data_IF_652085159482
#
_entry.id   IF_652085159482
#
_cell.length_a   1.000
_cell.length_b   1.000
_cell.length_c   1.000
_cell.angle_alpha   90.00
_cell.angle_beta   90.00
_cell.angle_gamma   90.00
#
_symmetry.space_group_name_H-M   'P 1'
#
loop_
_entity.id
_entity.type
_entity.pdbx_description
1 polymer ?
#
# COMPACT_ATOMS: atom_id res chain seq x y z
N UNK A 1 5.93 17.19 -5.23
CA UNK A 1 6.12 16.12 -5.50
C UNK A 1 5.18 15.04 -5.84
N UNK A 2 5.34 14.66 -7.01
CA UNK A 2 4.32 13.92 -7.52
C UNK A 2 4.16 12.41 -7.23
N UNK A 3 2.75 12.12 -6.63
CA UNK A 3 3.06 10.50 -6.63
C UNK A 3 2.92 9.62 -7.41
N UNK A 4 3.60 8.88 -7.33
CA UNK A 4 4.18 7.91 -8.42
C UNK A 4 3.43 6.60 -7.51
N UNK A 5 3.95 5.27 -8.96
CA UNK A 5 3.24 4.20 -7.85
C UNK A 5 1.40 3.33 -8.04
N UNK A 6 0.81 4.28 -8.66
CA UNK A 6 -0.53 3.49 -8.95
C UNK A 6 -0.68 2.94 -9.40
N UNK A 7 -1.10 1.52 -9.11
CA UNK A 7 -1.64 0.13 -9.63
C UNK A 7 -2.68 0.78 -10.72
N UNK A 8 -2.27 -0.02 -11.78
CA UNK A 8 -3.54 0.10 -12.64
C UNK A 8 -4.78 -1.03 -12.24
N UNK A 9 -5.59 -0.94 -11.83
CA UNK A 9 -6.34 -1.93 -11.23
C UNK A 9 -7.44 -3.51 -12.28
N UNK A 10 -7.24 -2.30 -13.32
CA UNK A 10 -7.46 -2.76 -14.44
C UNK A 10 -6.73 -4.15 -15.14
N UNK A 11 -5.95 -3.43 -15.26
CA UNK A 11 -4.76 -4.34 -15.68
C UNK A 11 -4.16 -5.69 -14.83
N UNK A 12 -4.41 -5.04 -13.65
CA UNK A 12 -4.08 -6.15 -12.61
C UNK A 12 -5.25 -7.46 -12.63
N UNK A 13 -6.48 -7.10 -12.59
CA UNK A 13 -7.76 -7.71 -12.22
C UNK A 13 -7.79 -9.05 -13.31
N UNK A 14 -6.86 -8.48 -14.44
CA UNK A 14 -6.57 -9.60 -15.80
C UNK A 14 -5.03 -10.36 -15.57
N UNK A 15 -4.02 -9.55 -15.32
CA UNK A 15 -3.21 -10.44 -14.76
C UNK A 15 -3.23 -11.29 -13.65
N UNK A 16 -4.25 -11.38 -12.43
CA UNK A 16 -4.68 -12.32 -11.55
C UNK A 16 -5.77 -13.51 -12.07
N UNK A 17 -6.09 -13.54 -13.10
CA UNK A 17 -6.77 -14.63 -13.66
C UNK A 17 -5.87 -16.12 -13.73
N UNK A 18 -7.15 -16.89 -12.80
CA UNK A 18 -6.28 -18.04 -13.07
C UNK A 18 -7.63 -19.27 -14.43
N UNK A 19 -7.37 -19.93 -15.23
CA UNK A 19 -7.89 -20.65 -15.63
C UNK A 19 -6.91 -21.97 -15.85
N UNK A 20 -7.84 -23.46 -16.30
CA UNK A 20 -7.38 -24.46 -16.69
C UNK A 20 -6.30 -24.01 -17.89
N UNK A 21 -7.10 -23.55 -19.26
CA UNK A 21 -5.77 -23.19 -20.07
C UNK A 21 -4.99 -22.30 -20.32
N UNK A 22 -4.70 -21.42 -18.75
CA UNK A 22 -3.29 -20.41 -18.28
C UNK A 22 -2.53 -21.53 -17.43
N UNK A 23 -2.84 -22.40 -16.64
CA UNK A 23 -2.70 -22.65 -15.14
C UNK A 23 -0.91 -22.53 -15.36
N UNK A 24 -0.13 -22.98 -16.02
CA UNK A 24 1.07 -23.85 -16.17
C UNK A 24 1.85 -22.03 -16.69
N UNK A 25 0.95 -21.40 -17.30
CA UNK A 25 1.84 -20.32 -17.69
C UNK A 25 1.48 -19.30 -15.85
N UNK A 26 1.06 -19.33 -15.75
CA UNK A 26 0.35 -18.90 -14.26
C UNK A 26 1.25 -19.46 -13.38
N UNK A 27 1.64 -21.14 -13.10
CA UNK A 27 2.35 -21.32 -11.98
C UNK A 27 4.25 -20.16 -12.35
N UNK A 28 4.37 -20.20 -13.55
CA UNK A 28 5.65 -19.90 -14.01
C UNK A 28 6.00 -18.63 -13.80
N UNK A 29 5.13 -17.80 -14.23
CA UNK A 29 4.93 -16.53 -13.88
C UNK A 29 4.66 -15.92 -12.34
N UNK A 30 4.01 -16.57 -11.31
CA UNK A 30 3.40 -16.16 -10.29
C UNK A 30 4.69 -15.71 -9.45
N UNK A 31 5.43 -16.25 -9.68
CA UNK A 31 7.08 -15.65 -8.76
C UNK A 31 7.10 -14.42 -9.55
N UNK A 32 7.30 -13.91 -10.39
CA UNK A 32 7.70 -12.60 -10.95
C UNK A 32 6.83 -11.61 -10.94
N UNK A 33 5.05 -11.88 -11.05
CA UNK A 33 4.37 -11.27 -10.55
C UNK A 33 4.26 -10.77 -9.14
N UNK A 34 4.20 -11.84 -8.08
CA UNK A 34 4.58 -11.34 -6.89
C UNK A 34 5.74 -10.52 -6.79
N UNK A 35 6.87 -10.27 -7.13
CA UNK A 35 8.01 -10.18 -6.87
C UNK A 35 7.78 -8.41 -7.60
N UNK A 36 7.45 -8.14 -8.60
CA UNK A 36 6.56 -6.99 -8.65
C UNK A 36 6.13 -6.34 -8.34
N UNK A 37 5.12 -6.49 -7.89
CA UNK A 37 3.95 -5.91 -6.86
C UNK A 37 4.57 -5.33 -5.80
N UNK A 38 5.11 -6.46 -5.26
CA UNK A 38 5.58 -6.44 -3.91
C UNK A 38 6.95 -5.37 -3.99
N UNK A 39 7.63 -4.83 -5.10
CA UNK A 39 8.76 -3.54 -5.33
C UNK A 39 8.22 -2.31 -5.44
N UNK A 40 6.88 -2.79 -6.47
CA UNK A 40 6.00 -1.45 -6.73
C UNK A 40 5.47 -1.05 -4.97
N UNK A 41 4.99 -2.08 -4.29
CA UNK A 41 4.40 -1.28 -2.51
C UNK A 41 5.41 -1.17 -1.81
N UNK A 42 7.09 -1.53 -1.79
CA UNK A 42 8.16 -1.19 -0.95
C UNK A 42 8.48 0.19 -1.62
N UNK A 43 8.39 0.94 -3.18
CA UNK A 43 8.44 2.15 -3.63
C UNK A 43 7.50 2.75 -2.96
N UNK A 44 6.10 2.53 -2.75
CA UNK A 44 4.89 3.17 -2.47
C UNK A 44 5.19 3.60 -0.32
N UNK A 45 5.81 2.52 0.16
CA UNK A 45 6.07 2.47 1.33
C UNK A 45 7.00 3.77 1.84
N UNK A 46 7.81 4.17 0.80
CA UNK A 46 9.41 4.80 0.99
C UNK A 46 8.40 6.41 0.67
N UNK A 47 7.58 5.96 -0.29
CA UNK A 47 7.28 7.41 -0.66
C UNK A 47 5.96 8.10 -0.06
N UNK A 48 5.30 7.12 1.14
CA UNK A 48 4.14 7.70 1.92
C UNK A 48 5.20 7.90 3.27
N UNK A 49 6.31 7.22 3.94
CA UNK A 49 6.79 8.21 4.57
C UNK A 49 7.76 9.05 4.33
N UNK A 50 7.97 9.64 3.17
CA UNK A 50 8.03 10.55 2.64
C UNK A 50 7.56 11.73 2.87
N UNK A 51 6.01 11.71 2.47
CA UNK A 51 4.94 12.27 2.43
C UNK A 51 4.59 13.00 4.44
N UNK A 52 4.81 11.70 4.82
CA UNK A 52 4.27 11.78 6.37
C UNK A 52 5.54 12.59 6.96
N UNK A 53 6.78 12.95 7.06
CA UNK A 53 8.10 13.30 7.02
C UNK A 53 7.53 14.74 6.22
N UNK A 54 7.14 15.16 5.43
CA UNK A 54 6.92 16.40 4.62
C UNK A 54 5.71 17.29 5.43
N UNK A 55 4.93 16.72 6.21
CA UNK A 55 3.45 16.76 6.68
C UNK A 55 3.69 17.04 8.36
N UNK A 56 4.67 16.13 9.03
CA UNK A 56 5.70 16.60 9.88
C UNK A 56 6.02 17.74 10.38
N UNK A 57 6.83 18.14 8.96
CA UNK A 57 7.93 19.63 8.88
C UNK A 57 6.81 20.52 9.07
N UNK A 58 6.07 20.61 7.77
CA UNK A 58 4.94 21.56 7.77
C UNK A 58 4.30 21.91 8.83
N UNK A 59 3.64 20.76 9.22
CA UNK A 59 3.17 21.53 10.87
C UNK A 59 4.12 21.85 12.09
N UNK A 60 5.01 21.11 11.97
CA UNK A 60 6.13 21.98 12.81
C UNK A 60 6.61 23.45 12.69
N UNK A 61 6.62 23.76 11.42
CA UNK A 61 7.06 25.33 10.81
C UNK A 61 5.97 26.00 11.28
N UNK A 62 4.63 25.22 10.79
CA UNK A 62 2.98 26.39 11.65
C UNK A 62 3.24 26.59 12.61
N UNK A 63 3.30 25.28 13.33
CA UNK A 63 3.51 25.56 15.04
C UNK A 63 4.22 26.72 15.47
N UNK A 64 5.54 26.63 15.27
CA UNK A 64 6.50 27.66 15.19
C UNK A 64 6.19 29.60 15.15
N UNK A 65 4.74 29.09 13.43
CA UNK A 65 4.69 30.62 12.83
C UNK A 65 3.68 30.95 13.69
N UNK A 66 2.36 29.85 14.50
CA UNK A 66 1.20 30.49 14.99
C UNK A 66 1.57 31.12 16.23
N UNK A 67 2.56 30.16 17.16
CA UNK A 67 2.92 30.50 18.22
C UNK A 67 4.28 31.53 19.00
N UNK A 68 4.54 32.41 17.42
CA UNK A 68 5.50 33.71 17.55
C UNK A 68 4.17 34.76 17.17
N UNK A 69 3.30 34.33 16.29
CA UNK A 69 1.75 35.41 16.20
C UNK A 69 1.15 35.84 17.51
N UNK A 70 1.01 34.07 18.41
CA UNK A 70 0.14 34.69 19.32
C UNK A 70 0.80 35.41 20.65
N UNK A 71 2.17 35.14 20.96
CA UNK A 71 2.57 35.77 21.24
C UNK A 71 2.99 37.36 21.32
N UNK A 72 2.80 37.47 20.06
CA UNK A 72 3.36 38.95 19.77
C UNK A 72 1.97 39.75 19.95
N UNK A 73 0.68 39.20 19.89
CA UNK A 73 -0.30 39.44 19.94
C UNK A 73 -1.06 39.76 21.51
N UNK A 74 -0.16 38.95 22.52
CA UNK A 74 -1.19 39.03 23.85
C UNK A 74 -2.00 38.10 23.90
N UNK A 75 -2.28 37.44 23.18
CA UNK A 75 -3.70 36.67 23.25
C UNK A 75 -3.27 35.47 24.57
N UNK A 76 -4.12 34.63 24.84
CA UNK A 76 -4.19 33.45 25.36
C UNK A 76 -4.17 32.45 24.67
N UNK A 77 -2.79 31.65 24.26
CA UNK A 77 -3.53 30.24 23.69
C UNK A 77 -3.18 29.06 24.65
N UNK A 78 -3.71 28.05 24.13
CA UNK A 78 -3.53 26.82 24.08
C UNK A 78 -3.14 26.49 23.26
N UNK A 79 -2.79 24.77 23.57
CA UNK A 79 -1.85 24.08 22.20
C UNK A 79 -2.85 23.44 21.48
N UNK A 80 -4.07 23.58 21.88
CA UNK A 80 -5.09 22.82 21.17
C UNK A 80 -5.56 24.00 20.02
N UNK A 81 -5.68 25.10 20.61
CA UNK A 81 -5.63 26.56 19.77
C UNK A 81 -4.88 26.46 18.49
N UNK A 82 -3.55 26.46 18.74
CA UNK A 82 -2.84 26.43 17.47
C UNK A 82 -2.62 24.99 16.56
N UNK A 83 -2.93 23.94 17.26
CA UNK A 83 -3.46 22.74 16.52
C UNK A 83 -4.35 22.81 15.21
N UNK A 84 -5.41 23.23 16.04
CA UNK A 84 -6.66 24.06 15.20
C UNK A 84 -6.61 24.72 14.46
N UNK A 85 -5.84 25.95 14.46
CA UNK A 85 -5.31 26.80 13.32
C UNK A 85 -4.18 26.72 12.33
N UNK A 86 -3.57 25.01 12.64
CA UNK A 86 -2.19 24.37 11.89
C UNK A 86 -3.50 23.39 11.09
N UNK A 87 -3.91 22.83 11.27
CA UNK A 87 -4.93 22.05 10.52
C UNK A 87 -6.12 22.86 9.31
N UNK A 88 -6.49 24.05 9.74
CA UNK A 88 -7.35 24.78 9.01
C UNK A 88 -6.54 25.54 7.34
N UNK A 89 -5.29 25.25 8.21
CA UNK A 89 -4.09 25.97 7.41
C UNK A 89 -4.32 25.34 5.85
N UNK A 90 -4.32 26.28 4.56
CA UNK A 90 -4.38 25.32 3.52
C UNK A 90 -2.88 24.79 3.11
N UNK A 91 -1.79 25.25 3.71
CA UNK A 91 -0.35 24.72 3.50
C UNK A 91 -0.28 23.30 4.03
N UNK A 92 -1.11 23.21 5.20
CA UNK A 92 -1.51 21.70 6.13
C UNK A 92 -2.37 21.02 5.00
N UNK A 93 -3.21 21.43 4.92
CA UNK A 93 -4.34 20.63 3.88
C UNK A 93 -4.07 19.87 2.80
N UNK A 94 -3.22 20.79 1.76
CA UNK A 94 -2.50 19.79 0.96
C UNK A 94 -1.42 19.08 0.93
N UNK A 95 -0.52 19.50 2.54
CA UNK A 95 0.34 17.91 2.38
C UNK A 95 -0.08 16.94 3.13
N UNK A 96 -1.09 17.18 4.06
CA UNK A 96 -2.60 16.10 4.31
C UNK A 96 -3.30 15.46 2.88
N UNK A 97 -3.52 16.25 2.37
CA UNK A 97 -4.53 15.43 1.51
C UNK A 97 -3.50 14.10 0.56
N UNK A 98 -2.20 15.28 0.26
CA UNK A 98 -0.74 14.18 -0.33
C UNK A 98 -0.72 12.56 0.43
N UNK A 99 -0.33 13.01 1.92
CA UNK A 99 -0.21 11.77 2.45
C UNK A 99 -1.01 11.03 2.55
N UNK A 100 -2.70 10.75 2.51
CA UNK A 100 -4.02 10.24 2.39
C UNK A 100 -3.84 9.51 0.53
N UNK A 101 -3.10 10.47 0.12
CA UNK A 101 -3.24 9.93 -1.56
C UNK A 101 -1.96 8.95 -1.82
N UNK A 102 -0.98 9.28 -1.03
CA UNK A 102 -0.11 8.13 -1.08
C UNK A 102 -0.49 6.48 -0.32
N UNK A 103 -1.16 6.45 0.87
CA UNK A 103 -1.57 6.05 1.95
C UNK A 103 -2.62 5.40 0.96
N UNK A 104 -3.39 5.71 0.22
CA UNK A 104 -3.99 4.99 -0.89
C UNK A 104 -3.34 4.10 -1.94
N UNK A 105 -2.93 5.00 -2.56
CA UNK A 105 -1.58 3.93 -3.95
C UNK A 105 -1.03 2.73 -3.00
N UNK A 106 -0.31 2.83 -1.26
CA UNK A 106 0.15 2.17 -0.88
C UNK A 106 -0.14 1.11 -0.32
N UNK A 107 -2.04 1.37 -0.16
CA UNK A 107 -3.17 -0.31 0.30
C UNK A 107 -3.15 -1.02 -0.59
N UNK A 108 -3.19 -0.24 -1.85
CA UNK A 108 -3.98 -0.93 -3.20
C UNK A 108 -2.67 -2.00 -3.76
N UNK A 109 -1.62 -1.55 -4.01
CA UNK A 109 -0.23 -2.19 -3.57
C UNK A 109 -0.54 -3.52 -2.86
N UNK A 110 -0.45 -3.17 -1.65
CA UNK A 110 -0.86 -4.40 -0.47
C UNK A 110 -1.77 -5.21 -0.66
N UNK A 111 -3.00 -4.71 -1.15
CA UNK A 111 -4.04 -5.37 -1.41
C UNK A 111 -3.62 -6.49 -3.01
N UNK A 112 -2.76 -6.14 -3.82
CA UNK A 112 -2.66 -6.46 -4.89
C UNK A 112 -1.90 -7.77 -4.52
N UNK A 113 -0.61 -7.30 -3.05
CA UNK A 113 0.39 -8.35 -3.06
C UNK A 113 -0.40 -9.53 -2.07
N UNK A 114 -1.47 -8.82 -1.19
CA UNK A 114 -1.88 -10.19 -0.49
C UNK A 114 -2.88 -11.07 -1.44
N UNK A 115 -4.00 -10.44 -3.09
CA UNK A 115 -4.47 -11.20 -3.80
C UNK A 115 -3.29 -12.41 -4.71
N UNK A 116 -2.19 -11.96 -4.73
CA UNK A 116 -1.04 -12.76 -5.59
C UNK A 116 -1.08 -13.61 -4.47
N UNK A 117 -0.99 -13.68 -3.03
CA UNK A 117 -0.49 -14.68 -2.03
C UNK A 117 -1.81 -15.92 -2.37
N UNK A 118 -3.12 -15.25 -2.15
CA UNK A 118 -4.07 -16.29 -2.01
C UNK A 118 -4.24 -16.88 -3.94
N UNK A 119 -3.66 -16.17 -4.85
CA UNK A 119 -3.76 -16.56 -6.76
C UNK A 119 -2.77 -17.79 -6.27
N UNK A 120 -1.09 -17.71 -5.56
CA UNK A 120 -0.21 -18.89 -5.80
C UNK A 120 -1.13 -19.95 -4.98
N UNK A 121 -1.79 -19.95 -3.84
CA UNK A 121 -2.55 -21.51 -2.98
C UNK A 121 -3.50 -21.87 -4.09
N UNK A 122 -4.13 -21.08 -5.03
CA UNK A 122 -5.34 -21.60 -5.71
C UNK A 122 -4.51 -22.29 -6.93
N UNK A 123 -3.03 -21.57 -7.68
CA UNK A 123 -2.76 -22.09 -9.00
C UNK A 123 -2.04 -23.89 -8.07
N UNK A 124 -1.80 -23.76 -6.88
CA UNK A 124 -1.41 -25.03 -6.26
C UNK A 124 -2.58 -25.95 -5.74
N UNK A 125 -3.62 -25.91 -5.70
CA UNK A 125 -4.88 -26.42 -5.23
C UNK A 125 -5.23 -27.21 -6.53
N UNK A 126 -5.36 -26.46 -7.73
CA UNK A 126 -5.76 -26.80 -9.63
C UNK A 126 -4.45 -27.63 -10.19
N UNK A 127 -2.93 -27.26 -9.82
CA UNK A 127 -1.89 -28.59 -10.25
C UNK A 127 -2.03 -29.51 -9.41
N UNK A 128 -2.47 -30.12 -8.16
CA UNK A 128 -2.71 -30.75 -7.48
C UNK A 128 -3.92 -31.61 -7.56
N UNK A 129 -4.63 -30.97 -8.11
CA UNK A 129 -6.31 -31.74 -9.04
C UNK A 129 -5.65 -32.24 -9.75
N UNK A 130 -5.07 -31.49 -10.91
CA UNK A 130 -4.82 -32.02 -12.09
C UNK A 130 -4.12 -33.44 -12.13
N UNK A 131 -3.10 -33.20 -11.07
CA UNK A 131 -1.97 -34.56 -10.79
C UNK A 131 -2.69 -35.80 -10.42
N UNK A 132 -3.73 -36.08 -9.05
CA UNK A 132 -4.84 -36.61 -8.73
C UNK A 132 -5.69 -37.11 -10.12
N UNK A 133 -6.65 -36.00 -10.81
CA UNK A 133 -6.88 -36.87 -12.32
C UNK A 133 -6.02 -37.64 -13.04
N UNK A 134 -5.03 -37.22 -13.08
CA UNK A 134 -3.74 -37.84 -13.60
C UNK A 134 -3.43 -39.26 -13.22
N UNK A 135 -3.85 -39.89 -12.28
CA UNK A 135 -3.69 -41.13 -11.73
C UNK A 135 -2.75 -41.08 -10.57
N UNK A 136 -1.73 -39.72 -10.58
CA UNK A 136 -0.85 -39.62 -9.94
C UNK A 136 -1.33 -39.06 -8.03
N UNK A 137 0.00 -39.49 -6.93
CA UNK A 137 -0.28 -39.16 -6.37
C UNK A 137 0.36 -38.13 -5.42
N UNK A 138 -0.46 -37.27 -4.37
CA UNK A 138 -0.10 -35.77 -4.34
C UNK A 138 0.23 -36.07 -2.92
N UNK A 139 1.63 -35.78 -2.01
CA UNK A 139 1.76 -35.57 -0.50
C UNK A 139 1.30 -34.88 -0.03
N UNK A 140 0.22 -34.84 0.66
CA UNK A 140 -0.55 -34.48 1.54
C UNK A 140 0.89 -34.03 2.38
N UNK A 141 1.91 -32.63 2.02
CA UNK A 141 1.74 -32.20 3.54
C UNK A 141 1.23 -31.29 4.57
N UNK A 142 0.72 -32.39 5.51
CA UNK A 142 0.09 -31.52 6.61
C UNK A 142 1.14 -30.70 7.06
N UNK A 143 1.17 -29.01 6.67
CA UNK A 143 2.19 -27.71 7.29
C UNK A 143 1.40 -27.97 8.36
N UNK A 144 1.55 -28.66 10.23
CA UNK A 144 1.66 -28.26 11.39
C UNK A 144 1.94 -26.70 11.08
N UNK A 145 1.18 -25.61 11.68
CA UNK A 145 1.45 -24.92 12.02
C UNK A 145 2.15 -24.91 13.31
N UNK A 146 3.32 -23.99 13.27
CA UNK A 146 3.54 -23.34 14.57
C UNK A 146 4.44 -22.26 14.37
#
# INVERSE_FOLDING_TARGET
MTLKYKPDMVKFSNEILVTEENLDSCAMNQSGLTSYYSSQKASADRQLNLCKLAQEITYANLYKEFKEKLISSEERYTDKTIDSMIKTEPKYIAVAQRTIDAQEIRDQLQACVTALIDRKKNIQQLLDSRTIQAGGAVGLTTRNNF
#
